data_IF_620448150011
#
_entry.id   IF_620448150011
#
_cell.length_a   1.000
_cell.length_b   1.000
_cell.length_c   1.000
_cell.angle_alpha   90.00
_cell.angle_beta   90.00
_cell.angle_gamma   90.00
#
_symmetry.space_group_name_H-M   'P 1'
#
loop_
_entity.id
_entity.type
_entity.pdbx_description
1 polymer ?
#
# COMPACT_ATOMS: atom_id res chain seq x y z
N UNK A 1 17.39 18.74 -8.36
CA UNK A 1 15.82 19.33 -7.66
C UNK A 1 14.67 18.33 -8.41
N UNK A 2 14.68 17.78 -9.86
CA UNK A 2 13.84 16.85 -10.50
C UNK A 2 13.17 15.54 -9.73
N UNK A 3 13.87 14.71 -9.08
CA UNK A 3 13.80 13.75 -8.32
C UNK A 3 12.64 13.80 -6.86
N UNK A 4 12.76 14.84 -6.47
CA UNK A 4 11.51 15.12 -5.54
C UNK A 4 10.61 14.62 -5.84
N UNK A 5 10.18 15.95 -6.85
CA UNK A 5 8.66 15.71 -7.07
C UNK A 5 8.29 14.62 -7.89
N UNK A 6 9.20 13.89 -8.66
CA UNK A 6 8.52 12.22 -8.48
C UNK A 6 8.38 11.46 -7.72
N UNK A 7 9.16 11.69 -6.72
CA UNK A 7 9.04 10.87 -4.92
C UNK A 7 8.06 11.16 -4.26
N UNK A 8 7.43 12.48 -4.05
CA UNK A 8 6.54 12.61 -3.56
C UNK A 8 4.99 12.39 -4.32
N UNK A 9 5.42 12.74 -5.94
CA UNK A 9 4.25 12.15 -6.36
C UNK A 9 3.39 11.18 -6.25
N UNK A 10 4.96 9.90 -6.12
CA UNK A 10 4.56 8.52 -6.43
C UNK A 10 4.07 8.11 -4.62
N UNK A 11 4.62 8.57 -3.86
CA UNK A 11 4.06 8.46 -2.08
C UNK A 11 2.47 8.95 -2.23
N UNK A 12 2.38 9.83 -2.89
CA UNK A 12 0.67 10.14 -3.05
C UNK A 12 -0.14 9.24 -4.12
N UNK A 13 0.24 8.82 -5.19
CA UNK A 13 -0.24 8.28 -5.93
C UNK A 13 -0.71 6.47 -5.45
N UNK A 14 0.38 6.11 -4.77
CA UNK A 14 0.54 5.08 -4.00
C UNK A 14 -0.32 4.85 -2.70
N UNK A 15 -0.52 6.17 -1.65
CA UNK A 15 -1.47 6.04 -0.75
C UNK A 15 -3.09 6.59 -1.56
N UNK A 16 -3.26 6.80 -2.15
CA UNK A 16 -5.00 6.90 -2.82
C UNK A 16 -4.83 5.37 -3.35
N UNK A 17 -4.01 4.67 -3.88
CA UNK A 17 -4.42 3.43 -4.31
C UNK A 17 -4.20 2.25 -3.14
N UNK A 18 -3.49 2.12 -2.26
CA UNK A 18 -3.52 1.81 -0.82
C UNK A 18 -4.70 2.13 -0.08
N UNK A 19 -5.61 3.49 -0.24
CA UNK A 19 -7.22 3.96 0.07
C UNK A 19 -7.96 3.14 -0.30
N UNK A 20 -7.77 3.38 -1.64
CA UNK A 20 -8.78 1.83 -2.40
C UNK A 20 -8.58 1.02 -2.37
N UNK A 21 -7.38 0.12 -2.39
CA UNK A 21 -7.66 -1.52 -1.91
C UNK A 21 -8.22 -1.46 -0.52
N UNK A 22 -8.20 -0.81 0.21
CA UNK A 22 -8.40 -1.15 2.07
C UNK A 22 -10.24 -0.45 1.97
N UNK A 23 -10.71 0.53 0.77
CA UNK A 23 -12.13 0.39 0.64
C UNK A 23 -12.77 -1.09 -0.30
N UNK A 24 -12.15 -1.21 -1.02
CA UNK A 24 -12.39 -2.39 -1.74
C UNK A 24 -12.36 -3.30 -0.89
N UNK A 25 -11.34 -3.92 -0.21
CA UNK A 25 -10.57 -4.97 0.76
C UNK A 25 -12.63 -4.59 1.84
N UNK A 26 -12.93 -3.21 2.11
CA UNK A 26 -13.80 -3.77 3.29
C UNK A 26 -14.91 -3.64 2.40
N UNK A 27 -15.48 -3.33 1.16
CA UNK A 27 -16.83 -3.50 0.64
C UNK A 27 -16.96 -4.94 0.13
N UNK A 28 -15.56 -5.97 -0.16
CA UNK A 28 -15.88 -7.24 -0.38
C UNK A 28 -16.04 -7.94 1.42
N UNK A 29 -15.80 -7.54 2.32
CA UNK A 29 -15.99 -8.23 3.45
C UNK A 29 -17.53 -7.82 4.38
N UNK A 30 -17.92 -6.95 3.49
CA UNK A 30 -19.47 -6.57 3.27
C UNK A 30 -20.10 -7.09 2.83
N UNK A 31 -19.52 -8.16 1.36
CA UNK A 31 -20.36 -8.96 0.69
C UNK A 31 -20.99 -8.22 -1.07
N UNK A 32 -20.60 -6.93 -0.65
CA UNK A 32 -20.76 -5.99 -2.01
C UNK A 32 -20.06 -6.65 -3.15
N UNK A 33 -21.14 -7.22 -4.28
CA UNK A 33 -20.29 -7.20 -5.78
C UNK A 33 -19.42 -8.36 -5.72
N UNK A 34 -18.93 -9.64 -4.66
CA UNK A 34 -17.91 -10.03 -4.25
C UNK A 34 -17.10 -11.00 -5.34
N UNK A 35 -18.03 -11.31 -6.75
CA UNK A 35 -17.01 -12.11 -7.44
C UNK A 35 -16.70 -10.89 -8.61
N UNK A 36 -17.11 -9.95 -9.05
CA UNK A 36 -16.59 -8.92 -9.79
C UNK A 36 -15.46 -8.04 -9.29
N UNK A 37 -15.55 -7.83 -7.57
CA UNK A 37 -14.49 -6.69 -7.01
C UNK A 37 -13.16 -7.55 -6.86
N UNK A 38 -13.28 -9.06 -6.67
CA UNK A 38 -12.12 -9.71 -6.63
C UNK A 38 -10.82 -9.57 -7.29
N UNK A 39 -10.83 -9.43 -8.46
CA UNK A 39 -10.42 -9.06 -9.37
C UNK A 39 -9.39 -8.05 -9.35
N UNK A 40 -10.56 -6.80 -9.06
CA UNK A 40 -10.03 -5.48 -9.22
C UNK A 40 -8.76 -4.81 -7.54
N UNK A 41 -9.52 -5.99 -7.02
CA UNK A 41 -9.10 -5.59 -5.31
C UNK A 41 -7.87 -6.38 -5.26
N UNK A 42 -7.42 -7.85 -6.53
CA UNK A 42 -5.64 -7.90 -5.91
C UNK A 42 -4.97 -7.55 -7.44
N UNK A 43 -5.93 -6.92 -8.28
CA UNK A 43 -4.85 -5.75 -9.08
C UNK A 43 -4.42 -4.52 -8.06
N UNK A 44 -5.13 -3.83 -7.44
CA UNK A 44 -4.86 -2.98 -6.62
C UNK A 44 -3.55 -3.52 -5.51
N UNK A 45 -3.92 -4.34 -5.36
CA UNK A 45 -2.92 -5.21 -4.31
C UNK A 45 -1.53 -4.87 -5.09
N UNK A 46 -1.51 -5.76 -5.85
CA UNK A 46 0.06 -5.83 -6.28
C UNK A 46 0.39 -4.33 -7.21
N UNK A 47 -0.65 -3.59 -7.55
CA UNK A 47 -0.02 -2.21 -7.76
C UNK A 47 0.42 -1.07 -6.35
N UNK A 48 0.02 -1.32 -5.36
CA UNK A 48 0.34 -0.94 -4.23
C UNK A 48 1.58 -1.27 -4.08
N UNK A 49 1.80 -2.77 -3.79
CA UNK A 49 3.14 -3.54 -3.64
C UNK A 49 3.95 -2.95 -5.02
N UNK A 50 4.59 -2.62 -6.27
CA UNK A 50 5.13 -2.02 -6.72
C UNK A 50 5.22 -0.72 -6.99
N UNK A 51 4.00 -0.17 -6.20
CA UNK A 51 3.72 1.56 -6.35
C UNK A 51 4.80 2.00 -4.88
N UNK A 52 4.63 1.16 -3.69
CA UNK A 52 5.59 1.23 -2.20
C UNK A 52 6.74 0.96 -2.79
N UNK A 53 7.38 0.20 -3.46
CA UNK A 53 8.58 -0.16 -3.84
C UNK A 53 8.98 1.04 -4.71
N UNK A 54 8.15 1.55 -5.56
CA UNK A 54 9.22 2.03 -6.63
C UNK A 54 9.19 3.91 -5.54
N UNK A 55 8.07 4.05 -4.74
CA UNK A 55 7.66 5.04 -3.89
C UNK A 55 9.45 5.17 -2.94
N UNK A 56 10.06 3.93 -2.42
CA UNK A 56 11.01 3.92 -1.72
C UNK A 56 12.43 4.01 -2.71
N UNK A 57 12.35 3.74 -3.45
CA UNK A 57 13.69 3.50 -4.55
C UNK A 57 13.57 5.27 -5.42
N UNK A 58 12.70 5.40 -5.17
CA UNK A 58 12.73 7.76 -6.24
C UNK A 58 12.85 8.21 -4.54
N UNK A 59 12.42 7.94 -3.46
CA UNK A 59 12.88 8.80 -2.06
C UNK A 59 14.46 8.79 -1.92
N UNK A 60 14.78 7.00 -1.84
CA UNK A 60 16.11 7.39 -1.98
C UNK A 60 17.18 7.54 -3.29
N UNK A 61 16.45 7.65 -4.12
CA UNK A 61 17.85 8.50 -4.98
C UNK A 61 17.56 10.04 -5.13
N UNK A 62 16.49 10.48 -3.89
CA UNK A 62 15.86 11.63 -3.98
C UNK A 62 16.76 12.31 -3.08
N UNK A 63 17.45 11.31 -2.01
CA UNK A 63 18.72 11.94 -0.86
C UNK A 63 17.29 11.83 0.25
N UNK A 64 16.45 11.20 0.09
CA UNK A 64 15.74 11.26 1.28
C UNK A 64 15.49 9.59 1.94
N UNK A 65 14.70 9.88 2.91
CA UNK A 65 14.95 8.07 3.76
C UNK A 65 13.90 7.27 3.32
N UNK A 66 14.36 6.73 1.82
CA UNK A 66 13.03 5.94 1.33
C UNK A 66 12.96 4.51 1.66
N UNK A 67 13.83 4.10 2.42
CA UNK A 67 14.13 2.70 3.20
C UNK A 67 13.18 2.96 4.37
N UNK A 68 12.19 3.81 5.16
CA UNK A 68 11.21 4.40 5.41
C UNK A 68 10.17 3.27 5.20
N UNK A 69 9.91 2.97 4.12
CA UNK A 69 8.79 2.29 3.34
C UNK A 69 8.98 0.75 3.44
N UNK A 70 9.92 0.14 3.57
CA UNK A 70 10.20 -1.06 3.89
C UNK A 70 9.69 -2.15 4.74
N UNK A 71 9.28 -1.47 6.04
CA UNK A 71 8.21 -2.51 7.02
C UNK A 71 6.47 -3.02 6.34
N UNK A 72 6.52 -1.43 6.05
CA UNK A 72 4.78 -1.23 4.84
C UNK A 72 4.84 -2.55 3.99
N UNK A 73 5.99 -2.21 3.28
CA UNK A 73 6.01 -3.31 1.81
C UNK A 73 6.69 -5.06 2.26
N UNK A 74 6.93 -5.12 3.09
CA UNK A 74 7.19 -6.59 4.41
C UNK A 74 5.81 -6.65 4.44
N UNK A 75 4.92 -5.94 5.36
CA UNK A 75 3.29 -6.07 5.79
C UNK A 75 2.31 -6.79 4.15
N UNK A 76 3.06 -5.70 3.04
CA UNK A 76 1.96 -6.30 2.24
C UNK A 76 2.31 -7.29 1.61
N UNK A 77 3.99 -7.73 1.60
CA UNK A 77 4.26 -9.19 1.17
C UNK A 77 3.91 -10.29 2.38
N UNK A 78 3.20 -10.05 3.29
CA UNK A 78 3.08 -10.95 4.46
C UNK A 78 1.51 -11.06 4.34
N UNK A 79 0.61 -10.50 3.44
CA UNK A 79 -1.14 -10.69 3.20
C UNK A 79 -1.19 -11.46 2.97
N UNK A 80 -0.79 -12.69 1.86
CA UNK A 80 -1.27 -14.00 1.01
C UNK A 80 -1.04 -14.93 2.31
N UNK A 81 -0.30 -14.50 3.42
CA UNK A 81 -0.21 -15.98 4.44
C UNK A 81 -1.28 -15.41 5.39
N UNK A 82 -2.55 -14.61 5.26
CA UNK A 82 -4.01 -14.90 6.15
C UNK A 82 -4.79 -14.99 5.34
N UNK A 83 -6.09 -15.53 5.63
CA UNK A 83 -7.56 -15.49 5.33
C UNK A 83 -8.09 -14.64 4.51
N UNK A 84 -8.57 -14.30 3.70
CA UNK A 84 -9.46 -13.32 3.23
C UNK A 84 -11.01 -13.46 3.58
N UNK A 85 -11.15 -11.99 4.18
CA UNK A 85 -12.56 -12.08 4.93
C UNK A 85 -12.69 -12.62 6.63
N UNK A 86 -10.93 -12.89 6.94
CA UNK A 86 -10.81 -12.62 8.31
C UNK A 86 -10.51 -11.54 9.06
N UNK A 87 -10.66 -11.46 10.15
CA UNK A 87 -10.24 -10.33 11.08
C UNK A 87 -9.02 -10.15 11.10
N UNK A 88 -7.95 -11.47 10.95
CA UNK A 88 -6.84 -11.23 10.84
C UNK A 88 -6.24 -10.17 9.53
N UNK A 89 -6.81 -10.87 8.55
CA UNK A 89 -6.51 -10.58 7.26
C UNK A 89 -6.73 -8.44 7.28
N UNK A 90 -8.10 -7.66 7.69
CA UNK A 90 -8.46 -6.72 8.10
C UNK A 90 -7.27 -6.49 9.63
N UNK A 91 -7.13 -6.94 9.94
CA UNK A 91 -5.98 -6.24 10.95
C UNK A 91 -4.60 -6.04 10.17
N UNK A 92 -4.49 -6.94 10.08
CA UNK A 92 -3.01 -6.79 9.10
C UNK A 92 -3.15 -5.18 8.16
N UNK A 93 -4.43 -4.94 6.95
CA UNK A 93 -4.23 -3.98 6.15
C UNK A 93 -4.20 -2.89 6.56
N UNK A 94 -5.12 -2.67 8.26
CA UNK A 94 -4.89 -1.44 8.91
C UNK A 94 -3.57 -1.15 9.80
N UNK A 95 -3.08 -1.99 9.82
CA UNK A 95 -1.40 -2.04 10.59
C UNK A 95 -0.13 -1.38 9.11
N UNK A 96 -0.53 -2.40 8.12
CA UNK A 96 0.04 -2.38 6.87
C UNK A 96 -0.43 -0.52 6.53
N UNK A 97 -1.59 0.01 6.97
CA UNK A 97 -1.81 1.12 6.02
C UNK A 97 -1.02 2.23 7.28
N UNK A 98 -1.16 2.73 8.42
CA UNK A 98 -0.78 3.12 9.54
C UNK A 98 0.45 2.81 9.27
N UNK A 99 1.57 2.13 9.00
CA UNK A 99 3.12 1.83 8.75
C UNK A 99 3.52 2.30 7.16
N UNK A 100 2.42 2.28 6.19
CA UNK A 100 2.67 3.15 5.22
C UNK A 100 2.77 4.65 5.74
N UNK A 101 1.80 5.14 6.38
CA UNK A 101 2.13 6.45 6.74
C UNK A 101 2.83 7.15 7.73
N UNK A 102 3.39 6.12 7.86
CA UNK A 102 4.77 6.74 8.86
C UNK A 102 5.44 6.43 7.61
N UNK A 103 5.70 5.64 6.80
CA UNK A 103 6.75 5.52 5.68
C UNK A 103 6.94 6.72 4.83
N UNK A 104 5.50 7.26 4.82
CA UNK A 104 5.80 8.27 4.00
C UNK A 104 6.38 9.78 4.79
N UNK A 105 5.30 10.27 6.14
CA UNK A 105 6.36 10.66 6.66
C UNK A 105 7.51 10.80 6.98
N UNK A 106 8.46 9.63 6.75
CA UNK A 106 9.93 9.54 6.91
C UNK A 106 10.54 9.61 5.52
N UNK A 107 9.88 9.37 4.59
CA UNK A 107 10.63 9.24 3.29
C UNK A 107 9.87 10.79 2.70
N UNK A 108 9.12 11.67 3.07
CA UNK A 108 8.61 12.94 2.52
C UNK A 108 10.05 14.05 2.58
#
# INVERSE_FOLDING_TARGET
>A
MAGVGAAHLALLVTAALLALLLGLGLSLQLGWRRNQARWPHHALFFAVCVGTALSAGLSWWAGARGWTLLPALALLLLMPRTRPGQASHWRLALVCAAVYGLGVWGAW
#
